data_IF_898879889965
#
_entry.id   IF_898879889965
#
_cell.length_a   1.000
_cell.length_b   1.000
_cell.length_c   1.000
_cell.angle_alpha   90.00
_cell.angle_beta   90.00
_cell.angle_gamma   90.00
#
_symmetry.space_group_name_H-M   'P 1'
#
loop_
_entity.id
_entity.type
_entity.pdbx_description
1 polymer ?
#
# COMPACT_ATOMS: atom_id res chain seq x y z
N UNK A 1 -90.77 10.73 -18.36
CA UNK A 1 -89.93 9.81 -18.50
C UNK A 1 -88.74 10.40 -18.02
N UNK A 2 -88.10 9.97 -16.58
CA UNK A 2 -86.83 10.16 -16.12
C UNK A 2 -85.68 9.52 -16.64
N UNK A 3 -84.90 10.76 -17.03
CA UNK A 3 -83.98 10.84 -17.76
C UNK A 3 -82.86 9.65 -16.78
N UNK A 4 -82.10 8.84 -17.06
CA UNK A 4 -81.54 7.79 -15.99
C UNK A 4 -80.05 8.63 -16.13
N UNK A 5 -79.21 9.16 -14.85
CA UNK A 5 -77.77 9.70 -15.04
C UNK A 5 -77.01 8.39 -15.03
N UNK A 6 -76.25 8.50 -16.28
CA UNK A 6 -74.89 7.47 -16.31
C UNK A 6 -73.54 7.85 -15.56
N UNK A 7 -73.33 7.79 -14.62
CA UNK A 7 -72.29 8.04 -13.67
C UNK A 7 -71.23 7.29 -14.66
N UNK A 8 -70.00 7.89 -15.03
CA UNK A 8 -68.23 7.68 -15.19
C UNK A 8 -68.05 7.34 -14.46
N UNK A 9 -67.13 6.42 -13.37
CA UNK A 9 -66.00 6.96 -12.76
C UNK A 9 -64.84 6.91 -13.99
N UNK A 10 -63.97 7.62 -13.35
CA UNK A 10 -62.71 7.71 -14.17
C UNK A 10 -61.56 7.67 -13.14
N UNK A 11 -60.92 6.10 -13.19
CA UNK A 11 -59.78 6.27 -11.73
C UNK A 11 -58.69 6.91 -12.76
N UNK A 12 -58.06 8.24 -11.88
CA UNK A 12 -56.76 8.78 -12.50
C UNK A 12 -55.66 8.28 -11.05
N UNK A 13 -55.10 7.27 -12.07
CA UNK A 13 -53.45 7.04 -11.31
C UNK A 13 -52.86 7.71 -11.52
N UNK A 14 -52.19 8.77 -10.41
CA UNK A 14 -50.73 9.74 -10.35
C UNK A 14 -49.80 8.72 -10.01
N UNK A 15 -49.16 8.63 -10.32
CA UNK A 15 -47.60 8.20 -9.95
C UNK A 15 -47.00 9.28 -9.49
N UNK A 16 -46.59 9.57 -8.16
CA UNK A 16 -45.56 10.37 -7.89
C UNK A 16 -44.54 10.53 -8.71
N UNK A 17 -43.65 11.49 -9.36
CA UNK A 17 -43.00 11.58 -9.91
C UNK A 17 -41.19 11.45 -9.21
N UNK A 18 -40.55 10.75 -9.43
CA UNK A 18 -39.39 10.55 -8.54
C UNK A 18 -38.72 11.44 -8.05
N UNK A 19 -37.82 12.14 -6.80
CA UNK A 19 -37.32 13.11 -6.47
C UNK A 19 -35.85 12.24 -5.49
N UNK A 20 -35.08 13.34 -6.11
CA UNK A 20 -34.00 12.85 -5.66
C UNK A 20 -32.88 14.35 -5.19
N UNK A 21 -33.00 14.43 -3.66
CA UNK A 21 -32.31 15.83 -3.45
C UNK A 21 -31.22 15.48 -2.19
N UNK A 22 -29.92 15.80 -2.57
CA UNK A 22 -28.53 15.62 -2.02
C UNK A 22 -27.92 16.35 -1.56
N UNK A 23 -27.79 16.74 -0.55
CA UNK A 23 -26.93 17.88 0.48
C UNK A 23 -25.90 17.48 1.69
N UNK A 24 -25.14 17.91 1.93
CA UNK A 24 -24.40 19.33 0.76
C UNK A 24 -23.64 18.77 -0.83
N UNK A 25 -23.87 19.13 -1.50
CA UNK A 25 -23.48 18.98 -3.00
C UNK A 25 -21.76 19.49 -2.76
N UNK A 26 -21.39 19.92 -1.89
CA UNK A 26 -20.11 20.65 -1.91
C UNK A 26 -19.22 20.47 -0.80
N UNK A 27 -18.24 19.51 -0.84
CA UNK A 27 -17.24 20.05 0.37
C UNK A 27 -16.28 20.49 0.49
N UNK A 28 -16.03 21.53 1.42
CA UNK A 28 -14.30 22.13 0.46
C UNK A 28 -13.44 22.16 1.67
N UNK A 29 -12.30 21.63 1.50
CA UNK A 29 -11.42 22.07 2.82
C UNK A 29 -11.19 20.53 3.77
N UNK A 30 -11.95 19.74 3.36
CA UNK A 30 -11.82 18.07 4.26
C UNK A 30 -10.35 18.12 4.21
N UNK A 31 -10.05 17.78 5.62
CA UNK A 31 -8.68 17.29 6.29
C UNK A 31 -8.18 16.23 5.25
N UNK A 32 -6.59 16.73 4.92
CA UNK A 32 -5.73 16.14 4.44
C UNK A 32 -5.49 14.58 5.24
N UNK A 33 -5.78 14.50 6.90
CA UNK A 33 -5.29 13.63 7.50
C UNK A 33 -6.67 12.29 7.34
N UNK A 34 -7.78 12.75 6.10
CA UNK A 34 -8.87 11.35 6.33
C UNK A 34 -10.06 12.48 7.39
N UNK A 35 -11.04 12.01 6.72
CA UNK A 35 -12.18 12.30 7.52
C UNK A 35 -13.50 11.80 7.07
N UNK A 36 -14.73 11.80 7.98
CA UNK A 36 -15.96 11.38 7.65
C UNK A 36 -16.37 12.14 7.38
N UNK A 37 -17.31 12.10 5.84
CA UNK A 37 -18.26 12.82 5.67
C UNK A 37 -19.56 12.67 5.76
N UNK A 38 -20.97 13.02 5.65
CA UNK A 38 -22.07 12.90 6.20
C UNK A 38 -23.01 13.81 4.53
N UNK A 39 -23.79 13.13 3.98
CA UNK A 39 -24.56 13.33 2.63
C UNK A 39 -25.64 13.37 3.66
N UNK A 40 -26.95 13.91 3.30
CA UNK A 40 -28.32 13.75 3.83
C UNK A 40 -29.05 13.19 1.91
N UNK A 41 -29.48 12.19 2.02
CA UNK A 41 -30.40 12.20 0.97
C UNK A 41 -31.61 11.99 1.02
N UNK A 42 -32.39 12.80 0.28
CA UNK A 42 -33.81 12.56 0.30
C UNK A 42 -34.90 12.28 -1.07
N UNK A 43 -35.87 11.14 -0.78
CA UNK A 43 -36.00 10.53 -2.09
C UNK A 43 -37.18 9.63 -1.34
N UNK A 44 -37.76 9.37 -2.81
CA UNK A 44 -39.40 8.76 -3.16
C UNK A 44 -38.97 7.51 -3.91
N UNK A 45 -37.76 6.86 -3.94
CA UNK A 45 -37.27 5.60 -4.25
C UNK A 45 -35.72 5.29 -4.29
N UNK A 46 -35.39 4.02 -4.54
CA UNK A 46 -34.04 2.96 -4.40
C UNK A 46 -32.80 3.97 -4.97
N UNK A 47 -32.00 4.81 -4.22
CA UNK A 47 -30.78 5.44 -4.59
C UNK A 47 -29.75 4.25 -5.10
N UNK A 48 -28.94 4.46 -5.98
CA UNK A 48 -27.78 3.92 -6.68
C UNK A 48 -26.87 4.85 -6.40
N UNK A 49 -25.40 4.42 -5.58
CA UNK A 49 -24.58 5.57 -5.25
C UNK A 49 -23.29 4.87 -5.98
N UNK A 50 -22.57 5.51 -6.22
CA UNK A 50 -21.37 5.12 -7.32
C UNK A 50 -20.10 6.08 -6.68
N UNK A 51 -19.37 5.72 -5.77
CA UNK A 51 -18.13 6.25 -5.77
C UNK A 51 -17.37 6.21 -6.62
N UNK A 52 -16.98 7.71 -7.42
CA UNK A 52 -15.60 7.62 -8.44
C UNK A 52 -14.55 7.69 -8.02
N UNK A 53 -14.18 7.55 -6.86
CA UNK A 53 -12.67 7.64 -6.80
C UNK A 53 -12.11 6.73 -5.03
N UNK A 54 -11.29 6.05 -5.49
CA UNK A 54 -10.92 4.82 -4.46
C UNK A 54 -10.59 4.94 -3.09
N UNK A 55 -10.06 6.62 -3.14
CA UNK A 55 -9.78 7.21 -1.93
C UNK A 55 -10.96 7.59 -1.10
N UNK A 56 -12.20 7.35 -1.21
CA UNK A 56 -13.52 7.10 -0.75
C UNK A 56 -14.13 5.86 -0.68
N UNK A 57 -14.74 5.86 0.47
CA UNK A 57 -15.63 4.37 1.09
C UNK A 57 -16.87 4.51 1.84
N UNK A 58 -18.07 3.76 1.31
CA UNK A 58 -19.16 3.99 2.40
C UNK A 58 -19.23 3.99 3.33
N UNK A 59 -19.29 3.56 4.10
CA UNK A 59 -19.50 3.47 6.04
C UNK A 59 -20.95 2.91 6.50
N UNK A 60 -21.91 2.98 5.30
CA UNK A 60 -23.38 2.64 6.17
C UNK A 60 -24.28 2.99 5.22
N UNK A 61 -25.62 2.20 4.82
CA UNK A 61 -26.31 2.21 3.82
C UNK A 61 -27.00 1.62 5.27
N UNK A 62 -28.33 2.06 5.86
CA UNK A 62 -29.47 1.33 5.93
C UNK A 62 -31.22 2.21 5.27
N UNK A 63 -31.60 1.41 4.57
CA UNK A 63 -32.43 1.88 3.73
C UNK A 63 -34.06 1.84 4.91
N UNK A 64 -34.49 2.85 4.61
CA UNK A 64 -36.29 2.93 5.53
C UNK A 64 -36.36 4.57 4.87
N UNK A 65 -37.12 4.86 4.16
CA UNK A 65 -37.54 6.68 4.35
C UNK A 65 -37.12 7.87 3.80
N UNK A 66 -38.15 8.23 3.11
CA UNK A 66 -38.17 9.80 2.76
C UNK A 66 -36.80 10.57 2.76
N UNK A 67 -35.68 10.57 3.58
CA UNK A 67 -34.96 10.98 4.36
C UNK A 67 -33.92 10.16 4.36
N UNK A 68 -32.17 10.02 4.09
CA UNK A 68 -32.03 9.08 4.38
C UNK A 68 -30.13 10.13 4.56
N UNK A 69 -29.12 9.96 6.12
CA UNK A 69 -28.21 9.85 5.97
C UNK A 69 -27.18 8.87 5.70
N UNK A 70 -26.00 9.44 4.45
CA UNK A 70 -25.29 8.35 3.93
C UNK A 70 -23.76 9.11 4.56
N UNK A 71 -22.91 8.15 5.69
CA UNK A 71 -21.40 8.37 5.49
C UNK A 71 -20.64 7.60 4.88
N UNK A 72 -19.34 8.55 4.44
CA UNK A 72 -18.19 8.21 3.38
C UNK A 72 -17.03 8.35 4.54
N UNK A 73 -15.88 7.21 4.09
CA UNK A 73 -14.77 7.36 4.92
C UNK A 73 -14.23 8.39 3.35
N UNK A 74 -13.38 9.67 4.28
CA UNK A 74 -11.92 10.04 3.18
C UNK A 74 -10.91 9.81 3.38
N UNK A 75 -9.89 8.69 2.83
CA UNK A 75 -9.07 8.55 3.33
C UNK A 75 -7.72 9.33 3.04
N UNK A 76 -6.44 9.60 4.23
CA UNK A 76 -5.41 10.50 4.35
C UNK A 76 -4.93 10.51 2.66
N UNK A 77 -4.58 12.39 2.49
CA UNK A 77 -4.12 12.66 1.65
C UNK A 77 -2.48 12.90 1.62
N UNK A 78 -1.86 12.18 1.60
CA UNK A 78 -0.19 12.61 1.34
C UNK A 78 0.18 13.24 0.51
N UNK A 79 -0.89 13.29 -0.37
CA UNK A 79 -0.30 14.10 -1.91
C UNK A 79 -0.49 15.86 -2.03
N UNK A 80 -0.72 16.11 -3.17
CA UNK A 80 -1.04 17.16 -3.30
C UNK A 80 -2.63 17.51 -3.51
N UNK A 81 -3.57 18.51 -2.95
CA UNK A 81 -4.77 18.77 -3.04
C UNK A 81 -5.45 17.76 -3.66
N UNK A 82 -6.65 17.22 -3.66
CA UNK A 82 -7.12 16.59 -4.73
C UNK A 82 -8.78 16.63 -4.58
N UNK A 83 -9.44 16.61 -5.95
CA UNK A 83 -10.92 16.52 -5.70
C UNK A 83 -11.66 15.31 -6.51
N UNK A 84 -11.99 14.62 -5.44
CA UNK A 84 -13.49 13.61 -6.15
C UNK A 84 -14.77 13.61 -6.13
N UNK A 85 -15.65 12.58 -6.16
CA UNK A 85 -17.16 12.94 -6.38
C UNK A 85 -17.88 11.78 -6.05
N UNK A 86 -18.79 11.73 -5.19
CA UNK A 86 -20.24 10.60 -5.39
C UNK A 86 -20.93 11.14 -6.09
N UNK A 87 -21.95 9.92 -7.08
CA UNK A 87 -23.36 10.39 -7.21
C UNK A 87 -24.10 9.49 -7.33
N UNK A 88 -25.37 10.18 -7.05
CA UNK A 88 -26.56 9.61 -6.47
C UNK A 88 -27.45 9.48 -7.59
N UNK A 89 -28.28 7.89 -8.05
CA UNK A 89 -28.71 8.11 -9.28
C UNK A 89 -30.15 7.22 -8.74
N UNK A 90 -31.11 7.90 -9.23
CA UNK A 90 -32.98 7.25 -9.19
C UNK A 90 -33.45 7.55 -10.42
N UNK A 91 -33.81 6.68 -10.98
CA UNK A 91 -34.41 6.58 -12.72
C UNK A 91 -33.30 7.67 -13.20
N UNK A 92 -33.93 8.27 -13.93
CA UNK A 92 -33.07 9.40 -15.23
C UNK A 92 -32.72 10.50 -14.10
N UNK A 93 -32.90 10.52 -12.68
CA UNK A 93 -32.13 11.67 -11.76
C UNK A 93 -30.73 11.61 -11.77
N UNK A 94 -29.97 12.65 -11.62
CA UNK A 94 -28.55 12.25 -11.05
C UNK A 94 -28.17 13.63 -10.30
N UNK A 95 -27.64 13.39 -9.02
CA UNK A 95 -26.82 14.35 -8.53
C UNK A 95 -25.89 13.54 -8.02
N UNK A 96 -24.78 15.20 -7.99
CA UNK A 96 -22.71 14.84 -7.96
C UNK A 96 -22.63 15.51 -6.15
N UNK A 97 -22.10 14.87 -5.67
CA UNK A 97 -21.24 15.57 -4.65
C UNK A 97 -19.78 15.17 -4.68
N UNK A 98 -18.84 16.81 -5.17
CA UNK A 98 -17.65 16.88 -5.28
C UNK A 98 -17.23 17.31 -3.50
N UNK A 99 -15.72 16.49 -3.79
CA UNK A 99 -14.82 16.76 -2.22
C UNK A 99 -13.45 16.88 -2.52
N UNK A 100 -13.17 18.08 -2.12
CA UNK A 100 -12.27 18.72 -2.43
C UNK A 100 -11.40 18.21 -1.20
N UNK A 101 -10.54 17.57 -1.17
CA UNK A 101 -9.84 17.30 0.33
C UNK A 101 -8.11 18.23 -0.11
N UNK A 102 -7.75 18.61 0.92
CA UNK A 102 -6.52 18.99 1.23
C UNK A 102 -5.32 18.03 1.51
N UNK A 103 -4.44 18.49 0.68
CA UNK A 103 -3.05 17.77 1.65
C UNK A 103 -2.89 17.27 2.93
N UNK A 104 -2.62 16.70 3.27
CA UNK A 104 -2.09 16.35 4.51
C UNK A 104 -0.79 17.14 5.52
N UNK A 105 -0.89 17.68 6.11
CA UNK A 105 0.26 18.01 7.07
C UNK A 105 1.40 16.92 7.19
N UNK A 106 2.21 16.70 6.84
CA UNK A 106 3.25 15.76 6.64
C UNK A 106 4.17 16.48 7.76
N UNK A 107 3.85 15.54 9.02
CA UNK A 107 5.44 16.16 10.45
C UNK A 107 6.74 16.29 10.21
N UNK A 108 7.38 16.81 10.30
CA UNK A 108 8.46 16.55 10.36
C UNK A 108 9.26 15.43 11.10
N UNK A 109 9.05 14.65 11.11
CA UNK A 109 9.48 13.39 11.31
C UNK A 109 10.66 12.58 11.07
N UNK A 110 11.55 13.38 10.60
CA UNK A 110 13.22 12.61 10.04
C UNK A 110 12.54 11.83 8.84
N UNK A 111 11.20 12.40 7.70
CA UNK A 111 10.88 11.36 6.29
C UNK A 111 11.19 12.55 5.51
N UNK A 112 11.74 13.70 5.43
CA UNK A 112 11.70 14.50 4.16
C UNK A 112 12.08 14.49 2.91
N UNK A 113 13.15 13.38 2.92
CA UNK A 113 13.68 12.76 1.28
C UNK A 113 12.31 11.95 0.35
N UNK A 114 12.32 12.49 -0.50
CA UNK A 114 11.65 11.64 -1.67
C UNK A 114 12.58 10.63 -2.57
N UNK A 115 12.34 9.73 -3.37
CA UNK A 115 13.09 8.56 -3.92
C UNK A 115 14.32 9.33 -4.28
N UNK A 116 14.33 9.98 -5.24
CA UNK A 116 15.03 10.57 -6.03
C UNK A 116 16.66 11.58 -5.01
N UNK A 117 15.39 12.27 -4.09
CA UNK A 117 16.68 12.72 -3.34
C UNK A 117 17.26 11.96 -2.29
N UNK A 118 16.84 11.10 -1.82
CA UNK A 118 17.35 10.04 -0.40
C UNK A 118 18.32 8.95 -1.36
N UNK A 119 17.90 8.67 -2.55
CA UNK A 119 19.06 8.09 -2.89
C UNK A 119 20.21 8.76 -4.15
N UNK A 120 19.93 10.14 -3.98
CA UNK A 120 21.47 10.95 -4.45
C UNK A 120 22.08 11.08 -2.86
N UNK A 121 21.78 10.63 -1.57
CA UNK A 121 22.17 10.71 -0.95
C UNK A 121 23.22 9.10 -0.34
N UNK A 122 22.53 8.11 -0.98
CA UNK A 122 23.16 6.64 -0.83
C UNK A 122 24.38 6.72 -1.85
N UNK A 123 25.48 6.59 -1.83
CA UNK A 123 26.76 6.63 -2.85
C UNK A 123 27.55 5.75 -2.64
N UNK A 124 27.65 4.84 -1.31
CA UNK A 124 28.34 3.52 -1.56
C UNK A 124 27.61 2.54 -0.81
N UNK A 125 27.19 1.46 -1.16
CA UNK A 125 26.76 0.44 -0.07
C UNK A 125 27.48 -0.98 -0.17
N UNK A 126 27.04 -1.31 1.02
CA UNK A 126 27.50 -2.99 1.18
C UNK A 126 26.45 -3.71 1.49
N UNK A 127 26.44 -4.87 0.96
CA UNK A 127 25.70 -6.35 1.44
C UNK A 127 25.78 -6.87 2.14
N UNK A 128 25.32 -7.38 3.26
CA UNK A 128 25.33 -8.15 4.96
C UNK A 128 24.56 -9.54 3.98
N UNK A 129 25.34 -10.19 3.04
CA UNK A 129 24.63 -11.42 2.72
C UNK A 129 25.18 -12.76 3.55
N UNK A 130 24.36 -13.66 3.05
CA UNK A 130 24.97 -15.04 4.38
C UNK A 130 24.67 -14.81 5.65
N UNK A 131 23.52 -14.47 5.93
CA UNK A 131 23.43 -13.93 7.48
C UNK A 131 22.08 -13.89 7.76
N UNK A 132 21.21 -13.00 7.81
CA UNK A 132 20.03 -13.42 8.34
C UNK A 132 18.74 -13.66 7.13
N UNK A 133 19.39 -13.43 6.24
CA UNK A 133 18.69 -14.39 5.03
C UNK A 133 18.68 -16.10 4.94
N UNK A 134 19.89 -16.62 5.47
CA UNK A 134 20.27 -17.76 5.34
C UNK A 134 19.25 -18.66 6.53
N UNK A 135 18.71 -19.87 5.58
CA UNK A 135 17.93 -20.98 5.95
C UNK A 135 19.02 -21.60 6.74
N UNK A 136 18.08 -22.00 7.96
CA UNK A 136 18.55 -22.43 9.31
C UNK A 136 19.02 -21.71 9.94
N UNK A 137 19.34 -20.44 10.14
CA UNK A 137 19.06 -19.21 11.13
C UNK A 137 20.85 -18.59 10.49
N UNK A 138 21.05 -17.62 11.45
CA UNK A 138 21.64 -16.28 11.03
C UNK A 138 23.51 -16.58 10.22
N UNK A 139 23.44 -18.00 11.26
CA UNK A 139 24.94 -18.66 11.07
C UNK A 139 25.17 -20.00 10.20
N UNK A 140 24.03 -20.40 9.53
CA UNK A 140 24.25 -21.24 9.18
C UNK A 140 24.78 -21.38 7.62
N UNK A 141 24.74 -20.50 7.09
CA UNK A 141 25.63 -20.17 5.99
C UNK A 141 27.36 -20.20 6.24
N UNK A 142 27.62 -20.39 7.40
CA UNK A 142 29.33 -19.72 7.93
C UNK A 142 29.75 -18.35 8.50
N UNK A 143 28.68 -17.28 7.69
CA UNK A 143 28.95 -16.17 8.23
C UNK A 143 28.46 -15.80 9.93
N UNK A 144 29.77 -15.06 10.41
CA UNK A 144 29.47 -15.02 12.05
C UNK A 144 28.31 -14.01 12.09
N UNK A 145 27.20 -13.76 13.52
CA UNK A 145 26.65 -12.79 13.72
C UNK A 145 26.78 -11.66 13.64
N UNK A 146 25.96 -10.72 13.17
CA UNK A 146 26.43 -9.72 12.79
C UNK A 146 26.52 -8.36 14.09
N UNK A 147 27.52 -7.88 14.02
CA UNK A 147 27.79 -6.87 15.54
C UNK A 147 27.49 -5.51 14.80
N UNK A 148 27.73 -4.51 16.15
CA UNK A 148 27.82 -3.66 16.11
C UNK A 148 29.14 -3.00 15.56
N UNK A 149 30.19 -3.60 15.99
CA UNK A 149 31.62 -3.24 15.76
C UNK A 149 31.81 -3.89 14.10
N UNK A 150 31.02 -4.82 13.65
CA UNK A 150 31.13 -4.93 12.25
C UNK A 150 30.26 -3.97 11.29
N UNK A 151 29.77 -3.25 11.38
CA UNK A 151 28.77 -2.29 11.04
C UNK A 151 29.57 -0.76 10.79
N UNK A 152 30.23 -0.73 12.64
CA UNK A 152 31.33 0.11 12.32
C UNK A 152 32.80 0.35 11.13
N UNK A 153 32.76 -0.81 11.67
CA UNK A 153 33.85 -1.29 10.31
C UNK A 153 33.46 -1.21 8.78
N UNK A 154 32.58 -1.43 8.40
CA UNK A 154 31.71 -0.69 6.96
C UNK A 154 32.02 0.51 7.38
N UNK A 155 31.39 1.29 7.52
CA UNK A 155 30.95 2.62 8.05
C UNK A 155 32.53 3.07 7.85
N UNK A 156 33.52 2.80 9.01
CA UNK A 156 34.97 3.55 8.58
C UNK A 156 35.78 3.21 7.17
N UNK A 157 35.50 1.99 6.10
CA UNK A 157 35.35 1.69 4.90
C UNK A 157 35.21 2.85 4.03
N UNK A 158 34.37 3.39 4.54
CA UNK A 158 33.46 4.74 3.38
C UNK A 158 32.22 4.51 2.69
N UNK A 159 31.72 3.48 3.40
CA UNK A 159 30.15 2.98 2.93
C UNK A 159 29.25 4.08 4.26
N UNK A 160 27.81 4.41 3.28
CA UNK A 160 27.03 4.91 3.49
C UNK A 160 25.52 4.22 3.31
N UNK A 161 25.62 2.90 3.13
CA UNK A 161 24.43 2.12 2.69
C UNK A 161 24.55 0.93 3.09
N UNK A 162 23.80 0.25 3.48
CA UNK A 162 23.92 -1.32 3.83
C UNK A 162 22.24 -2.23 3.23
N UNK A 163 22.34 -2.97 2.85
CA UNK A 163 21.72 -3.73 2.32
C UNK A 163 21.46 -5.01 3.66
N UNK A 164 20.56 -5.32 3.85
CA UNK A 164 20.16 -6.63 4.84
C UNK A 164 19.29 -7.53 4.48
N UNK A 165 19.39 -8.32 3.86
CA UNK A 165 18.78 -9.67 3.24
C UNK A 165 18.59 -10.26 4.35
N UNK A 166 17.04 -10.41 4.83
CA UNK A 166 16.14 -11.41 5.14
C UNK A 166 15.19 -12.20 5.02
N UNK A 167 15.43 -13.69 5.73
CA UNK A 167 14.21 -14.61 5.36
C UNK A 167 13.17 -14.61 6.28
N UNK A 168 12.36 -14.48 6.87
CA UNK A 168 11.09 -14.61 6.88
C UNK A 168 9.96 -15.87 7.17
N UNK A 169 10.02 -16.69 6.30
CA UNK A 169 9.23 -17.37 6.19
C UNK A 169 9.46 -19.14 7.43
N UNK A 170 10.83 -19.19 7.17
CA UNK A 170 11.23 -20.37 8.85
C UNK A 170 11.18 -19.47 9.55
N UNK A 171 10.65 -18.23 10.00
CA UNK A 171 10.08 -17.67 11.09
C UNK A 171 8.69 -17.34 11.88
N UNK A 172 8.30 -18.00 11.05
CA UNK A 172 6.69 -18.02 11.35
C UNK A 172 6.64 -18.76 11.97
N UNK A 173 5.89 -18.41 13.34
CA UNK A 173 5.42 -19.05 14.38
C UNK A 173 3.74 -19.71 14.25
N UNK A 174 3.05 -19.17 13.69
CA UNK A 174 1.61 -19.71 13.41
C UNK A 174 1.58 -19.75 12.45
N UNK A 175 1.46 -20.48 11.47
CA UNK A 175 1.36 -20.42 9.68
C UNK A 175 0.08 -19.92 9.52
N UNK A 176 -0.80 -20.42 10.23
CA UNK A 176 -2.70 -19.84 9.50
C UNK A 176 -2.46 -18.46 9.98
N UNK A 177 -1.88 -17.61 10.59
CA UNK A 177 -1.88 -16.11 10.69
C UNK A 177 -0.79 -15.34 9.80
N UNK A 178 0.44 -16.10 9.49
CA UNK A 178 1.72 -15.67 9.10
C UNK A 178 2.28 -14.96 10.48
N UNK A 179 2.22 -15.19 11.48
CA UNK A 179 2.85 -14.98 12.74
C UNK A 179 4.43 -15.02 12.69
N UNK A 180 4.88 -13.65 12.40
CA UNK A 180 6.59 -14.15 12.94
C UNK A 180 6.72 -14.30 14.10
N UNK A 181 8.11 -14.86 14.27
CA UNK A 181 8.70 -14.77 15.90
C UNK A 181 8.89 -13.81 16.27
N UNK A 182 8.78 -13.30 17.81
CA UNK A 182 8.94 -12.09 18.39
C UNK A 182 10.32 -11.59 18.42
N UNK A 183 11.39 -12.50 18.95
CA UNK A 183 12.72 -12.70 18.93
C UNK A 183 13.63 -12.72 17.30
N UNK A 184 13.00 -12.72 16.52
CA UNK A 184 13.30 -12.76 15.61
C UNK A 184 13.00 -11.04 14.45
N UNK A 185 11.80 -10.95 15.11
CA UNK A 185 11.85 -9.11 14.87
C UNK A 185 12.33 -8.42 15.45
N UNK A 186 12.57 -8.99 17.00
CA UNK A 186 13.35 -8.07 17.25
C UNK A 186 15.76 -8.09 16.88
N UNK A 187 15.51 -9.19 17.01
CA UNK A 187 17.01 -9.81 15.77
C UNK A 187 17.07 -8.75 15.04
N UNK A 188 16.07 -8.37 13.69
CA UNK A 188 16.36 -7.52 12.68
C UNK A 188 16.27 -6.29 13.15
N UNK A 189 15.36 -6.15 14.38
CA UNK A 189 15.28 -4.30 14.63
C UNK A 189 16.52 -3.85 15.48
N UNK A 190 17.41 -4.94 15.90
CA UNK A 190 19.28 -5.09 16.35
C UNK A 190 19.63 -4.38 15.62
N UNK A 191 19.87 -5.26 14.28
CA UNK A 191 20.51 -5.35 13.33
C UNK A 191 20.30 -3.59 12.63
N UNK A 192 19.25 -3.15 12.61
CA UNK A 192 18.72 -2.03 11.39
C UNK A 192 19.15 -1.03 12.67
N UNK A 193 19.17 -1.40 13.84
CA UNK A 193 19.26 -0.34 15.02
C UNK A 193 20.38 -0.09 15.34
N UNK A 194 21.23 -0.61 14.87
CA UNK A 194 23.07 -0.77 14.71
C UNK A 194 23.16 -0.03 13.20
N UNK A 195 23.21 -0.35 12.55
CA UNK A 195 23.07 0.51 10.97
C UNK A 195 22.64 2.15 11.19
N UNK A 196 21.76 2.37 11.48
CA UNK A 196 21.00 3.40 11.90
C UNK A 196 21.59 4.82 13.02
N UNK A 197 22.29 3.72 13.59
CA UNK A 197 22.91 4.80 14.94
C UNK A 197 24.30 4.83 14.30
N UNK A 198 24.73 4.06 13.96
CA UNK A 198 25.82 4.68 12.85
C UNK A 198 25.98 5.64 11.76
N UNK A 199 24.68 6.01 11.17
CA UNK A 199 24.53 6.87 10.14
C UNK A 199 24.43 6.16 8.86
N UNK A 200 24.18 4.88 8.58
CA UNK A 200 23.83 3.96 7.60
C UNK A 200 22.33 4.03 7.03
N UNK A 201 22.35 4.69 5.76
CA UNK A 201 20.91 4.14 4.70
C UNK A 201 20.89 2.49 5.20
N UNK A 202 19.73 1.53 5.54
CA UNK A 202 19.59 0.83 5.61
C UNK A 202 18.46 0.22 4.93
N UNK A 203 18.46 -0.68 4.02
CA UNK A 203 17.62 -1.58 3.40
C UNK A 203 17.44 -2.58 3.67
N UNK A 204 16.03 -3.26 4.29
CA UNK A 204 15.59 -4.77 4.75
C UNK A 204 14.49 -5.31 3.69
N UNK A 205 14.72 -6.09 3.36
CA UNK A 205 13.42 -7.18 2.26
C UNK A 205 13.40 -8.07 2.50
N UNK A 206 12.37 -9.04 1.61
CA UNK A 206 12.34 -10.62 1.87
C UNK A 206 12.69 -10.65 0.55
N UNK A 207 14.03 -11.66 1.32
CA UNK A 207 14.76 -12.16 0.41
C UNK A 207 14.26 -13.50 -0.32
N UNK A 208 15.24 -14.43 -1.08
CA UNK A 208 14.73 -15.33 -1.72
C UNK A 208 14.06 -16.40 -0.63
N UNK A 209 14.37 -16.62 0.62
CA UNK A 209 13.51 -17.10 1.84
C UNK A 209 12.83 -18.38 1.36
N UNK A 210 13.37 -19.40 1.10
CA UNK A 210 13.03 -19.96 0.76
C UNK A 210 12.32 -20.09 -1.19
N UNK A 211 12.05 -19.11 -1.54
CA UNK A 211 11.45 -19.24 -2.61
C UNK A 211 10.36 -19.23 -2.66
N UNK A 212 9.72 -19.34 -1.48
CA UNK A 212 8.07 -18.75 -1.75
C UNK A 212 7.24 -17.82 -2.14
N UNK A 213 7.78 -16.82 -2.41
CA UNK A 213 7.33 -15.99 -3.40
C UNK A 213 8.05 -15.63 -5.06
N UNK A 214 9.42 -15.34 -5.04
CA UNK A 214 10.49 -15.53 -5.93
C UNK A 214 10.37 -16.53 -7.06
N UNK A 215 10.20 -17.61 -6.45
CA UNK A 215 9.68 -18.70 -7.68
C UNK A 215 8.15 -19.12 -7.85
N UNK A 216 7.77 -18.57 -7.47
CA UNK A 216 5.22 -18.47 -7.31
C UNK A 216 5.47 -17.62 -7.55
N UNK A 217 5.90 -16.69 -8.43
CA UNK A 217 4.75 -15.31 -9.06
C UNK A 217 4.09 -15.78 -10.43
N UNK A 218 3.01 -16.91 -10.17
CA UNK A 218 2.02 -17.63 -10.74
C UNK A 218 0.61 -17.55 -10.67
N UNK A 219 -0.30 -17.43 -11.72
CA UNK A 219 -1.69 -17.29 -11.07
C UNK A 219 -2.32 -18.27 -9.82
N UNK A 220 -1.78 -19.74 -9.92
CA UNK A 220 -2.38 -20.32 -8.84
C UNK A 220 -1.66 -20.12 -7.39
N UNK A 221 -0.82 -19.56 -7.42
CA UNK A 221 -0.12 -19.00 -6.24
C UNK A 221 -0.34 -16.95 -5.36
N UNK A 222 -0.59 -16.77 -6.57
CA UNK A 222 -1.34 -15.06 -6.48
C UNK A 222 -2.13 -14.82 -5.19
N UNK A 223 -3.07 -15.61 -4.94
CA UNK A 223 -4.07 -15.29 -3.83
C UNK A 223 -3.52 -15.69 -2.21
N UNK A 224 -2.68 -16.98 -2.52
CA UNK A 224 -2.01 -17.12 -1.02
C UNK A 224 -0.66 -16.77 -0.68
N UNK A 225 0.10 -15.99 -1.89
CA UNK A 225 0.89 -15.14 -1.86
C UNK A 225 0.98 -13.40 -1.12
N UNK A 226 -0.14 -13.14 -1.58
CA UNK A 226 -0.62 -11.59 -1.43
C UNK A 226 -1.23 -11.77 0.30
N UNK A 227 -1.52 -12.96 0.46
CA UNK A 227 -2.00 -13.16 1.97
C UNK A 227 -0.77 -12.97 2.71
N UNK A 228 0.01 -13.52 2.54
CA UNK A 228 1.37 -13.78 3.09
C UNK A 228 2.33 -12.47 3.03
N UNK A 229 2.37 -12.06 1.67
CA UNK A 229 3.23 -10.68 1.64
C UNK A 229 2.49 -9.81 2.87
N UNK A 230 1.44 -9.74 2.58
CA UNK A 230 0.46 -8.75 3.14
C UNK A 230 0.23 -9.14 4.86
N UNK A 231 0.78 -10.43 5.33
CA UNK A 231 0.79 -10.45 7.11
C UNK A 231 2.21 -9.78 7.70
N UNK A 232 2.95 -10.66 6.41
CA UNK A 232 4.70 -10.57 6.81
C UNK A 232 4.68 -8.95 6.55
N UNK A 233 4.58 -7.76 5.86
CA UNK A 233 5.07 -6.54 5.51
C UNK A 233 4.08 -5.86 6.62
N UNK A 234 3.38 -6.04 7.13
CA UNK A 234 2.30 -5.61 8.13
C UNK A 234 3.43 -5.37 9.23
N UNK A 235 3.85 -6.92 9.97
CA UNK A 235 4.35 -6.89 11.22
C UNK A 235 5.87 -6.68 10.64
N UNK A 236 6.46 -6.64 10.03
CA UNK A 236 8.04 -6.10 9.43
C UNK A 236 7.60 -4.76 9.97
N UNK A 237 6.80 -3.38 8.95
CA UNK A 237 6.70 -2.45 9.05
C UNK A 237 6.36 -2.09 10.55
N UNK A 238 5.17 -2.40 11.15
CA UNK A 238 5.23 -2.30 12.57
C UNK A 238 6.19 -1.70 13.56
N UNK A 239 7.22 -3.16 13.42
CA UNK A 239 8.35 -3.14 14.60
C UNK A 239 9.43 -2.03 14.22
N UNK A 240 9.19 -2.14 12.77
CA UNK A 240 10.39 -0.91 12.51
C UNK A 240 9.77 0.45 12.04
N UNK A 241 8.96 0.79 12.66
CA UNK A 241 7.96 2.08 11.97
C UNK A 241 8.90 3.57 12.56
N UNK A 242 9.31 3.17 13.49
CA UNK A 242 9.96 4.31 14.73
C UNK A 242 11.38 4.41 13.77
N UNK A 243 12.11 3.98 12.81
CA UNK A 243 13.45 4.54 12.62
C UNK A 243 12.47 5.82 11.35
N UNK A 244 13.64 6.71 11.22
CA UNK A 244 13.75 7.90 10.02
C UNK A 244 13.87 7.16 8.86
N UNK A 245 13.90 8.19 7.36
CA UNK A 245 14.26 7.65 6.51
C UNK A 245 15.60 6.93 5.76
N UNK A 246 16.52 6.86 6.60
CA UNK A 246 17.69 5.92 6.65
C UNK A 246 17.17 4.75 6.90
N UNK A 247 16.03 4.44 6.95
CA UNK A 247 15.39 2.99 6.96
C UNK A 247 14.65 2.81 5.58
N UNK A 248 14.65 1.78 4.34
CA UNK A 248 13.92 1.24 3.29
C UNK A 248 13.36 -0.04 3.65
N UNK A 249 12.61 -0.07 3.17
CA UNK A 249 11.79 -1.43 2.79
C UNK A 249 12.13 -2.07 1.20
N UNK A 250 12.14 -3.00 0.75
CA UNK A 250 12.39 -3.55 -0.86
C UNK A 250 11.27 -4.53 -0.57
N UNK A 251 10.85 -4.89 -1.34
CA UNK A 251 9.62 -6.00 -1.14
C UNK A 251 9.32 -7.25 -1.46
N UNK A 252 10.51 -7.37 -2.58
CA UNK A 252 11.30 -8.89 -2.40
C UNK A 252 12.55 -8.93 -3.15
N UNK A 253 12.97 -9.41 -3.52
CA UNK A 253 14.73 -9.99 -3.84
C UNK A 253 14.62 -10.08 -5.43
N UNK A 254 14.89 -11.06 -5.89
CA UNK A 254 15.14 -11.27 -7.56
C UNK A 254 13.77 -12.58 -7.83
N UNK A 255 12.86 -11.98 -8.43
CA UNK A 255 11.11 -12.55 -8.67
C UNK A 255 11.91 -13.02 -9.88
N UNK A 256 11.34 -14.27 -9.69
CA UNK A 256 11.51 -15.39 -11.18
C UNK A 256 10.43 -15.11 -11.82
N UNK A 257 10.49 -14.03 -12.88
CA UNK A 257 9.12 -13.92 -13.65
C UNK A 257 9.85 -13.63 -15.34
N UNK A 258 9.07 -14.63 -16.07
CA UNK A 258 9.72 -14.47 -17.99
C UNK A 258 8.62 -13.93 -19.02
N UNK A 259 7.36 -13.61 -17.94
CA UNK A 259 6.52 -13.14 -19.44
C UNK A 259 5.28 -12.21 -19.02
N UNK A 260 4.37 -11.60 -19.44
CA UNK A 260 3.26 -10.65 -19.18
C UNK A 260 2.46 -11.38 -18.24
N UNK A 261 2.15 -12.64 -17.46
CA UNK A 261 1.33 -13.41 -17.09
C UNK A 261 2.14 -13.78 -15.91
N UNK A 262 3.16 -13.61 -15.70
CA UNK A 262 4.14 -13.78 -14.13
C UNK A 262 3.87 -12.22 -13.65
N UNK A 263 4.42 -11.57 -14.61
CA UNK A 263 4.70 -10.20 -14.77
C UNK A 263 3.24 -9.62 -13.71
N UNK A 264 2.51 -9.46 -14.32
CA UNK A 264 1.01 -9.04 -13.63
C UNK A 264 0.53 -10.06 -12.15
N UNK A 265 1.39 -11.33 -11.68
CA UNK A 265 0.97 -11.56 -10.43
C UNK A 265 2.15 -10.78 -9.64
N UNK A 266 3.18 -10.79 -10.13
CA UNK A 266 4.63 -10.03 -9.33
C UNK A 266 4.19 -8.60 -9.01
N UNK A 267 3.20 -7.96 -10.26
CA UNK A 267 2.99 -6.63 -9.71
C UNK A 267 2.06 -6.67 -8.20
N UNK A 268 0.95 -7.74 -8.61
CA UNK A 268 -0.15 -7.74 -7.54
C UNK A 268 1.04 -8.01 -5.91
N UNK A 269 1.89 -8.63 -5.97
CA UNK A 269 2.77 -8.91 -4.77
C UNK A 269 3.19 -7.63 -4.14
N UNK A 270 3.52 -6.87 -5.71
CA UNK A 270 4.29 -5.55 -5.25
C UNK A 270 3.41 -4.53 -4.80
N UNK A 271 2.02 -4.38 -5.24
CA UNK A 271 1.22 -3.13 -4.63
C UNK A 271 0.57 -3.95 -3.52
N UNK A 272 0.58 -4.92 -2.95
CA UNK A 272 0.29 -5.77 -1.75
C UNK A 272 1.44 -5.35 -0.79
N UNK A 273 2.86 -5.32 -0.70
CA UNK A 273 3.70 -4.74 0.07
C UNK A 273 3.68 -3.39 -0.14
N UNK A 274 3.36 -2.67 -0.87
CA UNK A 274 2.79 -1.33 -0.87
C UNK A 274 1.95 -0.84 0.52
N UNK A 275 0.66 -1.29 0.13
CA UNK A 275 -0.60 -1.04 0.46
C UNK A 275 -0.60 -1.35 1.95
N UNK A 276 0.43 -2.56 2.15
CA UNK A 276 0.90 -3.01 3.88
C UNK A 276 1.71 -2.37 4.59
N UNK A 277 2.35 -1.68 4.03
CA UNK A 277 3.43 -0.69 4.28
C UNK A 277 3.00 0.18 4.94
N UNK A 278 1.89 1.37 4.11
CA UNK A 278 1.33 1.89 4.00
C UNK A 278 0.29 2.46 5.01
N UNK A 279 -0.37 0.73 5.33
CA UNK A 279 -1.37 0.92 5.96
C UNK A 279 -0.92 0.80 7.54
N UNK A 280 0.14 0.67 8.07
CA UNK A 280 0.76 0.88 8.98
C UNK A 280 1.02 2.34 10.10
N UNK A 281 0.72 2.88 9.01
CA UNK A 281 0.91 4.47 9.18
C UNK A 281 2.31 4.94 9.90
N UNK A 282 2.28 6.30 10.78
CA UNK A 282 3.27 6.75 10.98
C UNK A 282 4.71 6.96 9.80
N UNK A 283 5.48 6.68 10.45
CA UNK A 283 6.55 7.01 9.01
C UNK A 283 6.74 6.10 8.01
N UNK A 284 5.88 5.22 8.40
CA UNK A 284 6.04 4.16 6.87
C UNK A 284 5.14 4.86 6.11
N UNK A 285 3.90 5.91 6.87
CA UNK A 285 2.67 6.29 5.82
C UNK A 285 3.92 7.06 4.60
N UNK A 286 4.95 7.47 5.08
CA UNK A 286 5.15 8.12 4.04
C UNK A 286 7.02 7.79 3.56
N UNK A 287 7.10 6.56 4.05
CA UNK A 287 8.78 6.21 3.60
C UNK A 287 8.43 5.64 2.44
N UNK A 288 10.41 5.70 1.96
CA UNK A 288 10.19 5.20 0.72
C UNK A 288 10.84 3.53 0.51
N UNK A 289 9.71 3.08 -0.49
CA UNK A 289 9.87 1.53 -0.75
C UNK A 289 10.43 1.89 -2.13
N UNK A 290 11.37 0.19 -1.92
CA UNK A 290 11.84 -0.19 -3.07
C UNK A 290 10.88 -1.34 -3.75
N UNK A 291 10.89 -1.43 -5.49
CA UNK A 291 10.15 -2.30 -5.66
C UNK A 291 11.19 -3.27 -7.19
N UNK A 292 11.10 -4.49 -7.05
CA UNK A 292 11.75 -5.39 -7.85
C UNK A 292 11.09 -5.59 -9.18
N UNK A 293 12.15 -5.72 -10.15
CA UNK A 293 11.74 -5.88 -11.53
C UNK A 293 11.74 -7.65 -11.39
N UNK A 294 11.36 -8.12 -13.27
CA UNK A 294 11.72 -9.50 -13.60
C UNK A 294 13.04 -9.77 -13.04
N UNK A 295 13.49 -11.07 -11.99
CA UNK A 295 15.12 -11.24 -11.49
C UNK A 295 15.68 -10.48 -11.25
N UNK A 296 15.19 -9.02 -11.32
CA UNK A 296 15.81 -7.68 -11.37
C UNK A 296 16.90 -7.03 -12.04
N UNK A 297 16.87 -7.87 -13.02
CA UNK A 297 17.25 -8.07 -14.29
C UNK A 297 17.46 -6.65 -15.36
N UNK A 298 17.92 -5.56 -15.61
CA UNK A 298 17.93 -4.68 -16.49
C UNK A 298 16.79 -4.59 -17.75
N UNK A 299 17.24 -5.57 -18.28
CA UNK A 299 17.25 -5.72 -19.57
C UNK A 299 15.38 -6.63 -19.77
N UNK A 300 14.99 -7.37 -18.54
CA UNK A 300 13.79 -7.88 -18.38
C UNK A 300 12.70 -6.62 -18.13
N UNK A 301 13.21 -5.90 -16.71
CA UNK A 301 12.54 -4.88 -16.30
C UNK A 301 12.75 -4.11 -17.43
N UNK A 302 12.99 -3.46 -18.37
CA UNK A 302 12.81 -2.44 -19.17
C UNK A 302 11.78 -3.01 -19.69
N UNK A 303 11.67 -4.66 -20.56
CA UNK A 303 10.93 -5.04 -21.17
C UNK A 303 9.73 -5.44 -21.22
N UNK A 304 9.46 -5.92 -19.53
CA UNK A 304 8.31 -6.58 -19.00
C UNK A 304 7.47 -5.63 -17.93
N UNK A 305 8.50 -4.74 -16.80
CA UNK A 305 8.05 -4.27 -15.72
C UNK A 305 7.12 -3.22 -16.56
N UNK A 306 7.07 -2.26 -17.46
CA UNK A 306 5.96 -1.23 -17.55
C UNK A 306 5.80 0.12 -16.81
N UNK A 307 4.80 0.09 -16.35
CA UNK A 307 4.46 1.31 -15.40
C UNK A 307 4.81 0.65 -14.12
N UNK A 308 5.24 1.53 -12.79
CA UNK A 308 4.97 1.09 -11.87
C UNK A 308 3.88 1.44 -10.67
N UNK A 309 3.75 0.04 -9.75
CA UNK A 309 2.76 0.30 -9.12
C UNK A 309 1.93 1.00 -8.28
N UNK A 310 0.69 1.70 -7.96
CA UNK A 310 0.11 2.70 -7.72
C UNK A 310 1.02 3.13 -5.62
N UNK A 311 1.18 4.29 -5.64
CA UNK A 311 1.64 4.64 -4.08
C UNK A 311 0.76 5.73 -4.23
N UNK A 312 0.15 5.79 -3.03
CA UNK A 312 -0.88 6.95 -2.41
C UNK A 312 0.27 8.32 -1.89
N UNK A 313 1.32 8.04 -1.90
CA UNK A 313 2.80 9.03 -1.40
C UNK A 313 3.66 9.09 -2.70
N UNK A 314 2.99 10.44 -3.77
CA UNK A 314 3.98 10.33 -4.81
C UNK A 314 5.13 10.65 -4.62
N UNK A 315 6.21 9.44 -5.60
CA UNK A 315 7.53 10.13 -5.16
C UNK A 315 8.62 9.46 -4.27
N UNK A 316 7.56 8.47 -4.39
CA UNK A 316 8.33 7.37 -2.99
C UNK A 316 8.61 6.23 -3.32
N UNK A 317 8.45 5.59 -4.45
CA UNK A 317 8.99 4.64 -5.18
C UNK A 317 10.06 4.60 -5.83
N UNK A 318 10.81 3.86 -5.71
CA UNK A 318 12.35 3.50 -6.11
C UNK A 318 12.53 1.97 -6.91
N UNK A 319 13.25 2.16 -8.05
CA UNK A 319 13.18 0.62 -8.82
C UNK A 319 14.56 -0.11 -8.70
N UNK A 320 14.68 -1.42 -8.35
CA UNK A 320 15.75 -1.74 -8.09
C UNK A 320 16.16 -2.75 -8.97
N UNK A 321 17.23 -2.77 -9.50
CA UNK A 321 18.31 -3.88 -10.41
C UNK A 321 19.02 -4.28 -9.84
N UNK A 322 19.55 -5.49 -10.15
CA UNK A 322 21.05 -6.19 -9.83
C UNK A 322 22.02 -6.27 -11.38
N UNK A 323 22.88 -6.23 -10.82
CA UNK A 323 24.00 -6.30 -12.49
C UNK A 323 25.35 -7.06 -11.96
N UNK A 324 25.25 -7.72 -12.23
CA UNK A 324 26.13 -8.77 -12.36
C UNK A 324 27.18 -9.15 -13.84
N UNK A 325 27.36 -8.45 -14.30
CA UNK A 325 28.20 -8.52 -15.33
C UNK A 325 29.79 -7.39 -15.65
N UNK A 326 30.79 -7.58 -16.11
CA UNK A 326 31.10 -9.21 -16.87
C UNK A 326 31.02 -9.83 -15.65
N UNK A 327 30.51 -11.70 -15.74
CA UNK A 327 31.15 -12.40 -15.03
C UNK A 327 32.37 -13.04 -15.80
N UNK A 328 33.55 -12.70 -14.59
CA UNK A 328 34.59 -12.88 -14.76
C UNK A 328 34.95 -14.60 -14.76
#
# INVERSE_FOLDING_TARGET
MKGATVTQTVNVVQTAADGLIVAPTVFNGVSGEGARIEVKVTTNGTVNVAINDSWMTNVSSRAAMTEQAMAFNVAVNYGTPRTGSITFTLGDLTETVTVHQLAANIPDIGMESNAVELAAKMYAGWNIGNTLEATGGETAWGNPKITEEYIKKIKQLGFNAIRIPCAWDQYIENPATHEIKESWLDRVNEVVGYCVANDMYTIVNIHWDGGWLENNCTPDKQEENNEKQHALWTQIANRLNHYDERLLFAGTNEPNVDNATEMAVLKSYLQTFIDAGRATGGKNAVRNLIVQGPNTDIERTNNLFGEMPTDVVPNRLMAEVHYYTPWS
#
